data_IF_940928690940
#
_entry.id   IF_940928690940
#
_cell.length_a   1.000
_cell.length_b   1.000
_cell.length_c   1.000
_cell.angle_alpha   90.00
_cell.angle_beta   90.00
_cell.angle_gamma   90.00
#
_symmetry.space_group_name_H-M   'P 1'
#
loop_
_entity.id
_entity.type
_entity.pdbx_description
1 polymer ?
#
# COMPACT_ATOMS: atom_id res chain seq x y z
N UNK A 1 52.09 21.38 -13.83
CA UNK A 1 51.63 20.62 -12.79
C UNK A 1 50.35 20.98 -12.94
N UNK A 2 49.52 19.91 -13.18
CA UNK A 2 47.86 20.28 -13.59
C UNK A 2 47.35 18.63 -12.54
N UNK A 3 46.61 19.23 -11.24
CA UNK A 3 45.89 19.10 -10.95
C UNK A 3 44.40 18.95 -11.09
N UNK A 4 43.95 18.57 -12.06
CA UNK A 4 42.27 18.17 -11.81
C UNK A 4 42.16 17.38 -12.81
N UNK A 5 41.45 16.20 -12.41
CA UNK A 5 41.25 15.19 -12.62
C UNK A 5 40.49 14.12 -11.79
N UNK A 6 39.39 14.45 -11.27
CA UNK A 6 39.56 13.35 -9.97
C UNK A 6 37.51 14.08 -9.62
N UNK A 7 36.99 13.80 -10.28
CA UNK A 7 35.24 14.64 -9.86
C UNK A 7 34.77 14.43 -11.01
N UNK A 8 33.94 13.35 -11.51
CA UNK A 8 32.46 12.88 -12.33
C UNK A 8 32.19 11.62 -12.61
N UNK A 9 32.11 10.38 -11.19
CA UNK A 9 31.84 9.01 -11.46
C UNK A 9 30.47 8.85 -10.27
N UNK A 10 29.95 10.06 -10.05
CA UNK A 10 28.62 9.62 -9.25
C UNK A 10 27.46 9.86 -9.47
N UNK A 11 27.30 10.18 -10.59
CA UNK A 11 25.91 10.55 -11.26
C UNK A 11 25.37 9.72 -11.80
N UNK A 12 25.95 8.29 -12.09
CA UNK A 12 25.44 7.02 -13.16
C UNK A 12 24.95 6.25 -12.12
N UNK A 13 24.82 6.29 -10.72
CA UNK A 13 24.06 5.06 -10.28
C UNK A 13 22.16 6.02 -9.72
N UNK A 14 22.42 7.68 -9.40
CA UNK A 14 21.26 8.22 -9.59
C UNK A 14 20.49 7.96 -10.44
N UNK A 15 20.81 7.81 -12.10
CA UNK A 15 19.87 7.54 -13.03
C UNK A 15 19.33 6.12 -12.96
N UNK A 16 19.85 5.45 -12.62
CA UNK A 16 19.33 4.06 -12.57
C UNK A 16 18.37 3.66 -12.19
N UNK A 17 18.39 4.25 -10.15
CA UNK A 17 17.21 3.86 -9.35
C UNK A 17 15.62 5.04 -9.79
N UNK A 18 16.21 6.15 -10.68
CA UNK A 18 15.31 7.16 -11.13
C UNK A 18 14.34 5.99 -12.73
N UNK A 19 15.64 4.75 -12.86
CA UNK A 19 14.57 4.86 -14.66
C UNK A 19 13.87 3.41 -13.80
N UNK A 20 14.60 3.03 -12.80
CA UNK A 20 14.00 1.56 -12.19
C UNK A 20 12.59 2.10 -11.31
N UNK A 21 12.77 3.01 -10.83
CA UNK A 21 11.56 3.48 -9.62
C UNK A 21 10.37 4.31 -10.91
N UNK A 22 10.84 4.94 -12.37
CA UNK A 22 10.03 5.04 -13.15
C UNK A 22 8.90 3.66 -13.24
N UNK A 23 9.87 2.58 -13.37
CA UNK A 23 9.05 1.47 -14.57
C UNK A 23 8.46 0.89 -13.24
N UNK A 24 8.62 0.90 -12.05
CA UNK A 24 7.57 0.55 -10.71
C UNK A 24 6.38 1.15 -11.11
N UNK A 25 6.69 2.45 -10.94
CA UNK A 25 5.77 3.63 -11.60
C UNK A 25 4.64 3.50 -12.25
N UNK A 26 5.19 3.16 -13.48
CA UNK A 26 4.24 2.92 -14.87
C UNK A 26 3.74 1.57 -14.93
N UNK A 27 4.35 0.65 -14.25
CA UNK A 27 3.97 -1.22 -13.70
C UNK A 27 2.40 -1.21 -13.56
N UNK A 28 2.56 -0.03 -12.35
CA UNK A 28 1.14 0.01 -11.34
C UNK A 28 -0.14 0.57 -12.12
N UNK A 29 0.36 1.86 -13.03
CA UNK A 29 -0.49 2.32 -13.76
C UNK A 29 -1.04 1.37 -15.06
N UNK A 30 -0.08 0.91 -15.69
CA UNK A 30 -0.57 -0.25 -16.51
C UNK A 30 -1.54 -1.58 -15.80
N UNK A 31 -1.29 -2.22 -14.62
CA UNK A 31 -2.15 -3.25 -13.86
C UNK A 31 -3.21 -2.41 -13.53
N UNK A 32 -3.31 -1.11 -13.51
CA UNK A 32 -4.90 -0.60 -12.86
C UNK A 32 -5.47 -0.28 -13.52
N UNK A 33 -5.23 0.16 -15.17
CA UNK A 33 -5.42 0.48 -16.37
C UNK A 33 -6.24 -0.74 -16.92
N UNK A 34 -5.57 -1.90 -16.77
CA UNK A 34 -5.98 -3.46 -17.19
C UNK A 34 -7.14 -4.01 -16.72
N UNK A 35 -7.15 -3.25 -15.26
CA UNK A 35 -8.17 -4.12 -14.06
C UNK A 35 -9.84 -2.86 -14.29
N UNK A 36 -9.15 -1.55 -15.08
CA UNK A 36 -10.38 -1.14 -14.95
C UNK A 36 -10.97 -1.48 -16.53
N UNK A 37 -10.43 -1.61 -17.66
CA UNK A 37 -10.78 -2.39 -19.29
C UNK A 37 -12.04 -3.40 -18.49
N UNK A 38 -10.77 -4.63 -17.58
CA UNK A 38 -11.63 -5.73 -17.54
C UNK A 38 -12.67 -5.46 -16.82
N UNK A 39 -12.92 -4.57 -15.60
CA UNK A 39 -14.06 -4.01 -15.31
C UNK A 39 -15.26 -3.11 -16.49
N UNK A 40 -14.76 -2.87 -17.28
CA UNK A 40 -15.48 -2.57 -18.52
C UNK A 40 -16.33 -3.48 -19.66
N UNK A 41 -16.07 -4.71 -19.90
CA UNK A 41 -15.70 -5.87 -20.49
C UNK A 41 -17.57 -6.52 -19.97
N UNK A 42 -17.93 -6.38 -18.73
CA UNK A 42 -19.52 -6.64 -18.24
C UNK A 42 -20.56 -6.35 -18.28
N UNK A 43 -21.17 -5.57 -19.56
CA UNK A 43 -22.29 -4.70 -19.30
C UNK A 43 -23.30 -5.84 -20.13
N UNK A 44 -23.61 -6.65 -19.50
CA UNK A 44 -24.79 -7.33 -19.88
C UNK A 44 -25.02 -9.24 -19.65
N UNK A 45 -25.10 -9.12 -18.35
CA UNK A 45 -24.95 -10.46 -17.44
C UNK A 45 -26.89 -10.41 -17.16
N UNK A 46 -27.85 -10.25 -17.90
CA UNK A 46 -29.07 -9.85 -17.92
C UNK A 46 -28.90 -10.87 -16.40
N UNK A 47 -29.42 -10.51 -15.21
CA UNK A 47 -29.82 -11.33 -13.91
C UNK A 47 -30.88 -11.42 -14.15
N UNK A 48 -31.01 -13.00 -14.26
CA UNK A 48 -32.53 -13.76 -14.79
C UNK A 48 -33.65 -13.02 -13.81
N UNK A 49 -34.58 -12.83 -13.89
CA UNK A 49 -35.85 -12.43 -12.97
C UNK A 49 -36.09 -13.91 -11.91
N UNK A 50 -35.35 -12.93 -10.40
CA UNK A 50 -35.70 -13.93 -9.72
C UNK A 50 -36.91 -14.93 -9.30
N UNK A 51 -36.18 -16.15 -9.63
CA UNK A 51 -37.29 -17.15 -9.42
C UNK A 51 -38.60 -17.00 -8.12
N UNK A 52 -39.88 -17.06 -8.29
CA UNK A 52 -40.52 -16.89 -7.52
C UNK A 52 -40.26 -18.20 -6.20
N UNK A 53 -40.73 -17.36 -4.54
CA UNK A 53 -39.94 -18.39 -3.40
C UNK A 53 -41.15 -19.17 -3.44
N UNK A 54 -40.08 -20.33 -3.97
CA UNK A 54 -40.75 -21.81 -3.91
C UNK A 54 -40.43 -21.56 -1.80
N UNK A 55 -42.21 -21.85 -2.09
CA UNK A 55 -42.20 -22.09 -0.84
C UNK A 55 -41.93 -23.46 -0.16
N UNK A 56 -40.81 -23.48 0.63
CA UNK A 56 -40.30 -24.27 1.13
C UNK A 56 -41.07 -25.21 2.40
N UNK A 57 -41.18 -26.78 1.94
CA UNK A 57 -41.91 -27.12 2.33
C UNK A 57 -41.84 -27.58 4.02
N UNK A 58 -42.79 -26.98 4.93
CA UNK A 58 -43.27 -26.98 5.85
C UNK A 58 -42.81 -28.33 6.56
N UNK A 59 -41.58 -28.82 6.95
CA UNK A 59 -41.20 -30.14 7.66
C UNK A 59 -39.70 -30.63 7.86
N UNK A 60 -39.20 -29.96 8.06
CA UNK A 60 -37.36 -30.78 8.72
C UNK A 60 -38.00 -30.49 9.86
N UNK A 61 -37.99 -31.51 10.87
CA UNK A 61 -38.00 -31.57 12.27
C UNK A 61 -36.84 -31.05 12.53
N UNK A 62 -36.74 -29.91 13.55
CA UNK A 62 -36.35 -28.81 14.27
C UNK A 62 -35.51 -30.23 15.20
N UNK A 63 -34.24 -30.08 14.63
CA UNK A 63 -33.29 -30.84 15.50
C UNK A 63 -33.43 -30.58 17.31
N UNK A 64 -34.22 -31.37 18.23
CA UNK A 64 -34.08 -31.48 19.56
C UNK A 64 -32.47 -31.43 19.68
N UNK A 65 -32.60 -30.44 20.65
CA UNK A 65 -31.12 -29.72 21.47
C UNK A 65 -31.32 -30.96 22.83
N UNK A 66 -31.10 -32.18 22.58
CA UNK A 66 -30.84 -33.40 23.12
C UNK A 66 -29.48 -33.21 23.08
N UNK A 67 -28.61 -32.12 23.81
CA UNK A 67 -27.37 -32.17 24.16
C UNK A 67 -26.69 -32.85 25.25
N UNK A 68 -26.83 -34.11 25.12
CA UNK A 68 -26.31 -34.70 26.46
C UNK A 68 -24.92 -33.87 27.20
N UNK A 69 -25.34 -34.02 28.25
CA UNK A 69 -24.15 -33.29 29.07
C UNK A 69 -23.05 -34.04 29.02
N UNK A 70 -22.45 -35.37 28.68
CA UNK A 70 -21.82 -36.20 28.34
C UNK A 70 -21.40 -35.94 27.31
N UNK A 71 -21.92 -35.69 26.42
CA UNK A 71 -21.09 -35.25 25.00
C UNK A 71 -19.78 -34.19 24.78
N UNK A 72 -18.42 -34.72 24.85
CA UNK A 72 -17.30 -34.18 24.86
C UNK A 72 -17.45 -32.93 23.55
N UNK A 73 -17.42 -31.91 24.21
CA UNK A 73 -17.68 -30.23 23.09
C UNK A 73 -16.64 -30.77 22.14
N UNK A 74 -17.13 -31.29 21.31
CA UNK A 74 -15.94 -31.43 20.37
C UNK A 74 -15.47 -30.16 19.65
N UNK A 75 -14.02 -29.84 20.15
CA UNK A 75 -13.43 -28.30 19.73
C UNK A 75 -13.57 -28.77 18.50
N UNK A 76 -14.36 -28.07 17.55
CA UNK A 76 -13.78 -28.15 16.09
C UNK A 76 -12.89 -26.78 15.85
N UNK A 77 -11.78 -26.39 16.56
CA UNK A 77 -10.59 -25.82 15.97
C UNK A 77 -10.92 -24.85 14.52
N UNK A 78 -11.37 -24.19 14.30
CA UNK A 78 -10.91 -23.43 12.70
C UNK A 78 -10.05 -23.53 12.41
N UNK A 79 -10.10 -24.70 11.05
CA UNK A 79 -8.40 -24.92 10.50
C UNK A 79 -8.18 -23.92 9.95
N UNK A 80 -7.39 -22.94 10.24
CA UNK A 80 -6.61 -21.45 9.00
C UNK A 80 -6.16 -22.36 8.33
N UNK A 81 -6.01 -21.72 6.89
CA UNK A 81 -4.86 -21.84 6.01
C UNK A 81 -4.12 -21.26 6.26
N UNK A 82 -2.88 -22.34 6.24
CA UNK A 82 -1.30 -21.32 5.81
C UNK A 82 -1.14 -20.97 5.05
N UNK A 83 0.04 -19.87 5.52
CA UNK A 83 0.46 -19.58 4.12
C UNK A 83 0.93 -20.30 2.71
N UNK A 84 1.62 -21.77 3.39
CA UNK A 84 1.39 -22.51 2.15
C UNK A 84 0.64 -23.39 1.70
N UNK A 85 -0.65 -23.44 2.15
CA UNK A 85 -2.17 -23.64 1.78
C UNK A 85 -2.63 -22.76 0.82
N UNK A 86 -2.56 -21.38 1.13
CA UNK A 86 -2.86 -20.56 0.39
C UNK A 86 -2.22 -19.99 -0.98
N UNK A 87 -0.98 -20.37 -1.07
CA UNK A 87 0.07 -20.43 -2.57
C UNK A 87 0.06 -21.86 -3.04
N UNK A 88 -0.30 -22.63 -2.33
CA UNK A 88 -0.51 -24.26 -3.36
C UNK A 88 -1.51 -24.06 -3.86
N UNK A 89 -3.04 -23.70 -3.40
CA UNK A 89 -4.38 -23.48 -3.51
C UNK A 89 -4.41 -22.54 -5.14
N UNK A 90 -3.99 -21.53 -4.54
CA UNK A 90 -2.89 -20.28 -5.37
C UNK A 90 -2.78 -20.90 -6.88
N UNK A 91 -1.31 -21.59 -7.06
CA UNK A 91 -0.67 -22.26 -7.99
C UNK A 91 -1.85 -22.92 -8.80
N UNK A 92 -3.05 -23.80 -7.87
CA UNK A 92 -3.28 -24.95 -8.63
C UNK A 92 -4.51 -24.35 -9.67
N UNK A 93 -5.29 -23.68 -8.92
CA UNK A 93 -6.02 -22.74 -9.27
C UNK A 93 -5.58 -21.88 -10.88
N UNK A 94 -4.39 -21.42 -10.79
CA UNK A 94 -3.50 -20.71 -12.11
C UNK A 94 -3.41 -21.87 -13.02
N UNK A 95 -2.67 -22.66 -12.40
CA UNK A 95 -2.36 -24.22 -13.21
C UNK A 95 -3.81 -24.79 -14.15
N UNK A 96 -4.57 -24.82 -13.71
CA UNK A 96 -6.20 -25.16 -13.79
C UNK A 96 -6.85 -24.09 -14.85
N UNK A 97 -6.41 -22.86 -14.62
CA UNK A 97 -6.47 -21.87 -15.77
C UNK A 97 -5.89 -22.06 -16.79
N UNK A 98 -4.59 -22.10 -16.55
CA UNK A 98 -3.81 -22.47 -17.75
C UNK A 98 -4.09 -23.42 -18.68
N UNK A 99 -4.58 -24.53 -17.79
CA UNK A 99 -5.08 -26.07 -18.75
C UNK A 99 -6.17 -25.85 -19.41
N UNK A 100 -7.19 -24.97 -19.19
CA UNK A 100 -8.50 -25.01 -19.48
C UNK A 100 -8.66 -23.84 -20.90
N UNK A 101 -7.65 -22.90 -21.28
CA UNK A 101 -7.21 -22.53 -22.41
C UNK A 101 -7.18 -23.10 -23.90
N UNK A 102 -7.76 -22.72 -24.48
CA UNK A 102 -7.94 -23.47 -25.74
C UNK A 102 -6.24 -23.21 -26.29
N UNK A 103 -6.01 -23.91 -27.37
CA UNK A 103 -4.25 -24.16 -28.32
C UNK A 103 -4.26 -22.95 -28.88
N UNK A 104 -5.57 -22.25 -29.50
CA UNK A 104 -5.96 -20.99 -30.57
C UNK A 104 -5.68 -19.81 -29.43
N UNK A 105 -5.74 -19.71 -28.40
CA UNK A 105 -5.85 -18.68 -27.15
C UNK A 105 -4.75 -17.76 -27.60
N UNK A 106 -4.90 -16.07 -27.31
CA UNK A 106 -3.91 -15.00 -27.62
C UNK A 106 -2.81 -15.63 -26.69
N UNK A 107 -1.66 -15.74 -27.12
CA UNK A 107 -0.47 -15.68 -26.66
C UNK A 107 0.28 -14.98 -25.46
N UNK A 108 -0.16 -13.45 -25.79
CA UNK A 108 -0.04 -12.37 -24.13
C UNK A 108 -0.59 -13.02 -23.40
N UNK A 109 -1.64 -13.12 -22.85
CA UNK A 109 -2.92 -14.21 -22.24
C UNK A 109 -2.23 -15.32 -21.49
N UNK A 110 -1.58 -16.10 -22.43
CA UNK A 110 -0.82 -17.08 -21.54
C UNK A 110 0.82 -17.28 -21.13
N UNK A 111 1.09 -15.87 -21.95
CA UNK A 111 2.44 -15.68 -21.16
C UNK A 111 2.22 -14.78 -20.10
N UNK A 112 1.31 -14.00 -19.73
CA UNK A 112 0.74 -13.61 -18.18
C UNK A 112 0.20 -14.40 -17.44
N UNK A 113 -0.52 -15.22 -17.68
CA UNK A 113 -0.20 -16.41 -17.03
C UNK A 113 0.64 -17.76 -16.47
N UNK A 114 1.66 -17.70 -17.17
CA UNK A 114 3.11 -18.41 -16.72
C UNK A 114 3.62 -17.64 -16.15
N UNK A 115 3.82 -16.44 -16.61
CA UNK A 115 4.14 -15.46 -15.20
C UNK A 115 3.84 -15.57 -14.20
N UNK A 116 2.42 -15.33 -13.80
CA UNK A 116 1.76 -15.58 -12.47
C UNK A 116 1.92 -17.13 -11.95
N UNK A 117 2.02 -17.63 -13.07
CA UNK A 117 2.46 -19.40 -12.17
C UNK A 117 3.44 -19.27 -11.77
N UNK A 118 4.57 -19.20 -12.43
CA UNK A 118 5.97 -18.45 -11.75
C UNK A 118 6.24 -17.73 -10.56
N UNK A 119 5.73 -17.02 -10.31
CA UNK A 119 5.47 -16.14 -8.94
C UNK A 119 4.61 -17.04 -7.88
N UNK A 120 3.74 -17.54 -8.29
CA UNK A 120 2.84 -18.75 -7.21
C UNK A 120 3.93 -19.72 -6.38
N UNK A 121 4.80 -20.38 -7.42
CA UNK A 121 5.77 -21.53 -7.51
C UNK A 121 6.63 -20.74 -6.69
N UNK A 122 7.39 -19.63 -6.63
CA UNK A 122 7.90 -19.21 -5.94
C UNK A 122 7.18 -18.54 -4.19
N UNK A 123 6.22 -18.17 -4.52
CA UNK A 123 5.62 -17.99 -3.24
C UNK A 123 5.24 -19.29 -2.16
N UNK A 124 4.80 -20.50 -2.71
CA UNK A 124 5.35 -22.05 -2.31
C UNK A 124 6.34 -21.99 -2.30
N UNK A 125 7.62 -22.16 -2.68
CA UNK A 125 8.77 -22.08 -1.82
C UNK A 125 9.66 -21.24 -0.78
N UNK A 126 9.07 -19.85 -1.04
CA UNK A 126 8.98 -19.31 0.26
C UNK A 126 8.17 -19.66 1.74
N UNK A 127 7.21 -20.01 1.15
CA UNK A 127 6.08 -20.44 2.47
C UNK A 127 6.95 -22.02 3.17
N UNK A 128 7.24 -23.03 2.49
CA UNK A 128 8.26 -24.02 2.82
C UNK A 128 9.10 -23.60 3.95
N UNK A 129 9.67 -22.24 3.68
CA UNK A 129 11.08 -22.23 4.20
C UNK A 129 10.75 -21.97 6.46
N UNK A 130 11.64 -22.25 6.62
CA UNK A 130 11.35 -22.05 8.14
C UNK A 130 11.16 -20.96 8.91
N UNK A 131 11.74 -19.65 7.95
CA UNK A 131 11.51 -18.31 8.21
C UNK A 131 10.69 -18.06 8.38
N UNK A 132 9.19 -18.63 7.19
CA UNK A 132 7.79 -18.27 6.95
C UNK A 132 7.24 -18.62 8.03
N UNK A 133 7.78 -20.10 8.66
CA UNK A 133 6.74 -20.30 9.24
C UNK A 133 6.88 -19.75 10.99
N UNK A 134 8.11 -19.00 10.90
CA UNK A 134 8.08 -18.25 11.91
C UNK A 134 7.38 -16.90 12.09
N UNK A 135 7.53 -16.72 11.06
CA UNK A 135 6.68 -15.18 10.92
C UNK A 135 5.21 -15.22 11.09
N UNK A 136 4.69 -16.29 10.24
CA UNK A 136 3.37 -17.09 10.44
C UNK A 136 2.82 -16.87 11.82
N UNK A 137 3.89 -17.42 13.00
CA UNK A 137 3.49 -17.35 14.01
C UNK A 137 3.33 -16.13 15.54
N UNK A 138 4.98 -15.36 14.80
CA UNK A 138 4.75 -14.22 15.17
C UNK A 138 3.44 -13.18 14.47
N UNK A 139 2.92 -13.30 13.39
CA UNK A 139 1.86 -12.65 12.47
C UNK A 139 0.22 -12.91 13.74
N UNK A 140 0.54 -14.63 13.73
CA UNK A 140 -0.84 -14.75 15.00
C UNK A 140 -0.49 -14.43 16.09
N UNK A 141 0.55 -14.33 16.93
CA UNK A 141 0.82 -13.85 18.03
C UNK A 141 0.67 -12.72 18.15
N UNK A 142 0.52 -11.68 16.82
CA UNK A 142 0.65 -10.18 16.37
C UNK A 142 -1.53 -9.81 16.47
N UNK A 143 -2.12 -10.92 15.93
CA UNK A 143 -3.60 -11.03 15.84
C UNK A 143 -4.22 -11.15 16.58
N UNK A 144 -3.73 -11.97 17.61
CA UNK A 144 -4.22 -12.23 18.52
C UNK A 144 -3.46 -11.70 19.86
N UNK A 145 -3.57 -12.63 21.40
CA UNK A 145 -3.14 -12.25 22.91
C UNK A 145 -1.50 -11.41 23.15
N UNK A 146 -1.27 -11.08 21.26
CA UNK A 146 0.19 -10.32 21.11
C UNK A 146 -0.21 -9.07 20.95
N UNK A 147 -1.68 -8.54 20.53
CA UNK A 147 -2.12 -7.09 20.14
C UNK A 147 -1.67 -6.45 21.11
N UNK A 148 -2.30 -6.57 21.82
CA UNK A 148 -2.24 -5.54 22.79
C UNK A 148 -0.81 -5.44 23.76
N UNK A 149 -0.15 -6.21 24.12
CA UNK A 149 0.87 -6.02 24.40
C UNK A 149 1.82 -5.21 23.27
N UNK A 150 2.13 -5.20 21.90
CA UNK A 150 2.07 -4.53 20.94
C UNK A 150 1.88 -3.35 21.03
N UNK A 151 0.15 -2.96 20.80
CA UNK A 151 0.11 -2.02 20.77
C UNK A 151 0.55 -0.50 21.82
N UNK A 152 0.61 -1.64 22.88
CA UNK A 152 0.92 -0.83 24.51
C UNK A 152 2.71 -0.60 24.15
N UNK A 153 3.59 -1.60 23.79
CA UNK A 153 5.01 -1.27 23.27
C UNK A 153 5.15 -0.28 21.83
N UNK A 154 4.08 0.06 21.17
CA UNK A 154 4.26 0.95 20.17
C UNK A 154 4.03 2.54 20.47
N UNK A 155 2.74 2.62 22.00
CA UNK A 155 2.40 3.67 22.56
C UNK A 155 3.68 4.31 23.39
N UNK A 156 4.57 3.09 24.38
CA UNK A 156 5.40 3.41 25.14
C UNK A 156 6.66 4.13 24.45
N UNK A 157 6.55 4.14 22.72
CA UNK A 157 8.27 4.12 21.94
C UNK A 157 7.77 6.17 21.69
N UNK A 158 6.43 6.00 22.13
CA UNK A 158 5.67 7.04 21.52
C UNK A 158 6.03 8.66 23.05
N UNK A 159 7.52 9.10 23.31
CA UNK A 159 7.67 10.02 23.98
C UNK A 159 6.68 11.20 24.14
N UNK A 160 6.33 11.88 22.88
CA UNK A 160 5.40 12.82 22.30
C UNK A 160 4.32 12.60 21.80
N UNK A 161 3.37 12.74 22.09
CA UNK A 161 1.75 12.73 21.68
C UNK A 161 1.94 13.36 20.06
N UNK A 162 1.31 12.40 18.61
CA UNK A 162 1.44 13.33 17.41
C UNK A 162 0.59 14.98 17.54
N UNK A 163 1.42 15.47 16.85
CA UNK A 163 0.68 16.74 16.59
C UNK A 163 -0.40 16.61 16.02
N UNK A 164 -1.61 17.70 16.73
CA UNK A 164 -2.67 17.51 15.98
C UNK A 164 -3.31 18.68 14.93
N UNK A 165 -3.57 17.80 14.12
CA UNK A 165 -3.73 18.70 12.92
C UNK A 165 -4.99 18.96 12.69
N UNK A 166 -5.98 18.34 13.53
CA UNK A 166 -7.50 18.61 13.58
C UNK A 166 -8.13 20.38 13.16
N UNK A 167 -7.12 21.45 13.38
CA UNK A 167 -7.70 22.41 13.09
C UNK A 167 -7.31 23.02 11.21
N UNK A 168 -6.33 21.60 10.78
CA UNK A 168 -5.72 21.91 9.01
C UNK A 168 -6.41 21.48 7.98
N UNK A 169 -7.23 22.56 7.06
CA UNK A 169 -7.44 21.98 5.78
C UNK A 169 -6.68 20.67 5.35
N UNK A 170 -7.65 20.23 4.31
CA UNK A 170 -7.27 18.93 3.55
C UNK A 170 -6.03 19.20 2.96
N UNK A 171 -5.91 20.17 2.53
CA UNK A 171 -4.85 21.10 1.25
C UNK A 171 -3.69 21.06 2.43
N UNK A 172 -3.66 22.05 3.82
CA UNK A 172 -3.07 22.31 4.41
C UNK A 172 -2.17 20.87 4.89
N UNK A 173 -2.97 19.89 5.12
CA UNK A 173 -2.34 18.28 5.86
C UNK A 173 -1.53 17.64 4.74
N UNK A 174 -1.91 18.07 3.85
CA UNK A 174 -1.16 17.61 2.30
C UNK A 174 0.02 18.12 2.16
N UNK A 175 0.23 19.29 2.65
CA UNK A 175 1.21 20.13 2.64
C UNK A 175 2.62 19.97 3.49
N UNK A 176 1.36 19.79 4.77
CA UNK A 176 2.99 19.13 5.50
C UNK A 176 3.07 17.94 5.67
N UNK A 177 2.16 16.63 5.22
CA UNK A 177 2.71 15.64 4.60
C UNK A 177 4.27 15.19 3.87
N UNK A 178 4.06 16.43 2.57
CA UNK A 178 5.17 16.59 1.72
C UNK A 178 5.97 17.84 3.00
N UNK A 179 6.06 18.09 3.46
CA UNK A 179 7.27 18.79 3.93
C UNK A 179 7.55 17.75 4.91
N UNK A 180 7.27 17.13 5.44
CA UNK A 180 7.45 16.38 6.99
C UNK A 180 8.59 15.14 5.98
N UNK A 181 7.63 14.82 5.06
CA UNK A 181 8.83 13.54 3.78
C UNK A 181 9.90 14.60 3.40
N UNK A 182 10.08 15.47 3.01
CA UNK A 182 11.28 16.28 2.53
C UNK A 182 12.41 16.80 3.50
N UNK A 183 11.56 17.25 4.50
CA UNK A 183 12.93 17.12 6.11
C UNK A 183 13.02 15.83 6.55
N UNK A 184 12.35 14.85 6.51
CA UNK A 184 12.58 13.83 6.72
C UNK A 184 13.65 12.95 6.18
N UNK A 185 13.84 13.01 4.59
CA UNK A 185 15.12 12.81 3.90
C UNK A 185 16.16 13.57 3.54
N UNK A 186 16.29 15.41 3.75
CA UNK A 186 17.10 15.93 4.10
C UNK A 186 17.50 15.48 5.40
N UNK A 187 17.17 15.12 6.50
CA UNK A 187 17.67 15.02 7.46
C UNK A 187 18.85 13.39 7.50
N UNK A 188 17.88 12.61 6.76
CA UNK A 188 18.70 11.34 6.40
C UNK A 188 20.04 11.80 5.64
N UNK A 189 19.96 12.43 4.82
CA UNK A 189 20.95 12.51 3.73
C UNK A 189 22.10 13.48 4.51
N UNK A 190 21.74 14.49 5.31
CA UNK A 190 22.81 15.05 6.37
C UNK A 190 23.30 14.15 7.28
N UNK A 191 22.86 13.35 7.58
CA UNK A 191 23.22 11.83 8.84
C UNK A 191 23.97 11.31 7.74
N UNK A 192 24.06 10.88 7.13
CA UNK A 192 24.79 10.27 5.95
C UNK A 192 25.83 10.89 5.23
N UNK A 193 26.20 12.07 5.16
CA UNK A 193 27.16 13.04 5.48
C UNK A 193 28.02 13.36 6.13
N UNK A 194 27.59 12.13 7.31
CA UNK A 194 28.34 12.72 8.91
C UNK A 194 28.25 14.13 9.37
N UNK A 195 27.18 14.93 8.95
CA UNK A 195 26.93 15.69 10.25
C UNK A 195 26.06 15.39 11.52
N UNK A 196 26.84 16.49 12.72
CA UNK A 196 26.69 16.56 13.51
C UNK A 196 25.05 16.49 13.65
N UNK A 197 24.48 15.56 14.66
CA UNK A 197 22.93 15.94 14.80
C UNK A 197 22.62 17.07 15.35
N UNK A 198 23.33 17.96 16.45
CA UNK A 198 23.18 19.13 16.75
C UNK A 198 23.28 20.72 15.65
N UNK A 199 23.78 19.93 14.43
CA UNK A 199 23.92 21.23 13.39
C UNK A 199 22.76 20.74 12.54
N UNK A 200 22.13 19.71 12.07
CA UNK A 200 20.97 19.20 11.50
C UNK A 200 20.03 20.00 12.31
N UNK A 201 19.55 19.84 13.20
CA UNK A 201 18.32 20.39 14.08
C UNK A 201 18.48 21.93 13.88
N UNK A 202 19.85 22.64 14.01
CA UNK A 202 19.51 24.26 13.51
C UNK A 202 19.58 24.34 12.43
N UNK A 203 19.96 23.91 11.16
CA UNK A 203 19.71 23.93 10.29
C UNK A 203 18.35 23.70 9.63
N UNK A 204 18.17 22.66 10.43
CA UNK A 204 16.50 22.40 9.76
C UNK A 204 15.52 23.34 10.43
N UNK A 205 15.59 24.20 11.77
CA UNK A 205 15.14 24.81 12.15
C UNK A 205 15.43 26.46 11.03
N UNK A 206 16.24 26.38 10.15
CA UNK A 206 16.45 27.60 9.18
C UNK A 206 15.48 27.19 8.48
N UNK A 207 15.57 25.96 7.60
CA UNK A 207 14.97 25.45 6.79
C UNK A 207 13.47 25.53 6.60
N UNK A 208 12.99 25.29 7.71
CA UNK A 208 11.17 25.44 8.31
C UNK A 208 11.15 26.87 8.15
N UNK A 209 12.13 27.74 8.93
CA UNK A 209 11.84 29.41 8.96
C UNK A 209 11.71 29.66 7.39
N UNK A 210 12.73 29.57 6.68
CA UNK A 210 12.68 30.00 5.18
C UNK A 210 11.27 29.70 4.51
N UNK A 211 11.52 28.10 4.43
CA UNK A 211 10.01 28.01 3.88
C UNK A 211 8.24 28.74 4.26
N UNK A 212 8.24 28.61 5.62
CA UNK A 212 7.13 29.66 6.35
C UNK A 212 7.37 31.51 5.59
N UNK A 213 8.69 31.89 5.59
CA UNK A 213 8.42 32.92 4.92
C UNK A 213 7.95 33.29 3.75
N UNK A 214 8.78 32.09 2.69
CA UNK A 214 8.39 32.49 1.32
C UNK A 214 6.93 32.21 1.11
N UNK A 215 6.37 31.10 1.95
CA UNK A 215 4.75 31.13 2.20
C UNK A 215 3.72 32.31 2.59
N UNK A 216 4.40 33.00 3.34
CA UNK A 216 4.01 33.82 3.96
C UNK A 216 4.24 34.89 2.78
N UNK A 217 4.93 34.73 1.74
CA UNK A 217 5.36 35.93 0.86
C UNK A 217 4.58 35.90 0.13
N UNK A 218 4.52 34.57 -0.72
CA UNK A 218 3.36 34.30 -1.63
C UNK A 218 1.90 34.30 -1.57
N UNK A 219 1.63 34.65 -0.28
CA UNK A 219 0.36 34.50 0.39
C UNK A 219 -0.07 35.95 0.41
N UNK A 220 0.96 36.48 0.68
CA UNK A 220 0.51 38.26 0.49
C UNK A 220 0.84 38.68 -1.38
N UNK A 221 1.49 38.10 -2.13
CA UNK A 221 1.43 37.93 -3.36
C UNK A 221 0.05 37.82 -4.09
N UNK A 222 -0.72 36.55 -3.74
CA UNK A 222 -1.92 35.74 -4.04
C UNK A 222 -2.95 36.94 -3.66
N UNK A 223 -2.65 37.29 -2.21
CA UNK A 223 -4.32 38.24 -1.59
C UNK A 223 -4.37 39.64 -2.70
N UNK A 224 -2.50 40.06 -3.24
CA UNK A 224 -2.60 41.39 -4.00
C UNK A 224 -3.21 41.13 -4.87
N UNK A 225 -2.73 39.83 -6.18
CA UNK A 225 -3.70 39.33 -7.36
C UNK A 225 -5.19 39.53 -6.81
N UNK A 226 -5.61 38.79 -6.02
CA UNK A 226 -7.02 38.82 -5.99
C UNK A 226 -7.71 39.68 -5.43
N UNK A 227 -7.41 40.99 -4.80
CA UNK A 227 -7.53 42.27 -4.70
C UNK A 227 -7.56 43.02 -6.15
N UNK A 228 -7.12 42.78 -7.12
CA UNK A 228 -6.49 43.19 -8.20
C UNK A 228 -7.66 42.82 -9.08
N UNK A 229 -8.06 41.59 -9.06
CA UNK A 229 -9.08 40.69 -9.98
C UNK A 229 -10.39 41.07 -9.48
N UNK A 230 -10.61 41.81 -8.33
CA UNK A 230 -11.51 42.02 -8.09
C UNK A 230 -12.44 43.94 -8.08
N UNK A 231 -11.16 44.21 -9.08
CA UNK A 231 -11.30 45.60 -9.38
C UNK A 231 -12.47 45.50 -10.93
N UNK A 232 -13.11 46.41 -10.94
CA UNK A 232 -14.28 46.04 -11.94
C UNK A 232 -13.78 46.68 -13.34
N UNK A 233 -12.59 46.92 -13.60
CA UNK A 233 -11.57 47.08 -14.56
C UNK A 233 -10.44 46.39 -15.22
N UNK A 234 -10.43 45.33 -14.51
CA UNK A 234 -8.98 44.75 -14.79
C UNK A 234 -9.68 43.64 -15.52
N UNK A 235 -9.11 43.83 -16.91
CA UNK A 235 -9.26 42.38 -17.89
C UNK A 235 -10.45 43.26 -19.12
N UNK A 236 -11.01 44.22 -18.89
CA UNK A 236 -11.26 45.52 -20.08
C UNK A 236 -10.28 46.04 -21.08
N UNK A 237 -9.50 44.90 -21.77
CA UNK A 237 -8.86 45.33 -22.94
C UNK A 237 -9.69 45.36 -24.41
#
# INVERSE_FOLDING_TARGET
>A
MTDSDLQDDQDDDDLLWDILRKIDEEGEEADAHLLRELEAIQPGMSVDPDPEPVESPKGFPQASDNTDPDDHDIIVHEVKLTRYDKAIRKRRDLEAKRAALPADHDPCKVAALDMQIKIARAAVERAESDVSRMQEGIDEWRAGVGRERRNENRRKVRTKPNADLSSMTPDQKAQHERDRRSDANWIKRRREAGMPEAQIQAELAVRIHTREAKRAEQARVDAEQAAMQELPHYGIA
#
